data_IF_106631629329
#
_entry.id   IF_106631629329
#
_cell.length_a   1.000
_cell.length_b   1.000
_cell.length_c   1.000
_cell.angle_alpha   90.00
_cell.angle_beta   90.00
_cell.angle_gamma   90.00
#
_symmetry.space_group_name_H-M   'P 1'
#
loop_
_entity.id
_entity.type
_entity.pdbx_description
1 polymer ?
#
# COMPACT_ATOMS: atom_id res chain seq x y z
N UNK A 1 -2.00 19.03 1.63
CA UNK A 1 -3.44 18.15 1.85
C UNK A 1 -4.20 18.71 0.80
N UNK A 2 -5.27 18.37 0.12
CA UNK A 2 -6.25 18.73 -0.95
C UNK A 2 -7.11 18.01 -2.00
N UNK A 3 -6.19 16.61 -2.34
CA UNK A 3 -6.60 16.06 -2.84
C UNK A 3 -7.51 14.50 -2.15
N UNK A 4 -6.58 14.09 -1.68
CA UNK A 4 -7.16 12.70 -0.88
C UNK A 4 -6.02 12.74 0.54
N UNK A 5 -7.64 11.89 1.25
CA UNK A 5 -6.87 11.26 2.73
C UNK A 5 -6.94 9.83 3.11
N UNK A 6 -6.13 9.58 3.82
CA UNK A 6 -6.45 7.74 4.14
C UNK A 6 -6.82 8.36 5.77
N UNK A 7 -7.88 7.63 6.53
CA UNK A 7 -8.12 7.34 7.81
C UNK A 7 -8.49 5.93 8.45
N UNK A 8 -7.52 5.58 9.04
CA UNK A 8 -7.17 4.71 9.99
C UNK A 8 -8.52 4.45 11.00
N UNK A 9 -9.37 3.33 11.24
CA UNK A 9 -10.22 3.53 12.77
C UNK A 9 -10.34 2.12 12.90
N UNK A 10 -10.75 2.05 14.42
CA UNK A 10 -11.07 1.31 15.00
C UNK A 10 -11.99 0.97 15.74
N UNK A 11 -12.65 0.00 16.80
CA UNK A 11 -13.60 0.17 17.79
C UNK A 11 -13.33 -0.44 18.46
N UNK A 12 -13.14 0.19 20.17
CA UNK A 12 -12.78 -0.90 20.81
C UNK A 12 -13.76 -1.92 21.61
N UNK A 13 -15.09 -1.80 20.83
CA UNK A 13 -16.00 -3.03 21.03
C UNK A 13 -16.43 -3.45 19.82
N UNK A 14 -16.02 -5.05 20.00
CA UNK A 14 -15.97 -6.07 18.88
C UNK A 14 -17.47 -6.26 18.37
N UNK A 15 -18.67 -6.12 19.07
CA UNK A 15 -19.83 -5.88 18.21
C UNK A 15 -20.15 -4.32 17.21
N UNK A 16 -19.33 -3.80 17.11
CA UNK A 16 -19.18 -2.09 16.21
C UNK A 16 -18.35 -2.64 14.98
N UNK A 17 -19.18 -2.48 13.82
CA UNK A 17 -18.14 -1.90 12.84
C UNK A 17 -17.51 -0.75 12.76
N UNK A 18 -16.50 -0.24 13.15
CA UNK A 18 -16.01 1.25 13.14
C UNK A 18 -15.94 1.85 11.88
N UNK A 19 -15.65 1.25 10.72
CA UNK A 19 -15.84 1.96 9.04
C UNK A 19 -17.73 1.98 8.87
N UNK A 20 -18.16 1.31 8.83
CA UNK A 20 -19.22 1.17 8.65
C UNK A 20 -20.13 2.65 9.48
N UNK A 21 -19.63 2.45 10.80
CA UNK A 21 -20.11 3.70 11.55
C UNK A 21 -19.46 4.95 11.74
N UNK A 22 -18.09 5.01 11.03
CA UNK A 22 -17.49 6.65 10.34
C UNK A 22 -18.25 6.72 8.86
N UNK A 23 -18.78 5.98 8.27
CA UNK A 23 -19.38 5.86 7.03
C UNK A 23 -20.75 6.70 6.61
N UNK A 24 -21.68 5.98 7.82
CA UNK A 24 -23.01 6.50 7.85
C UNK A 24 -24.01 5.75 6.73
N UNK A 25 -25.17 5.69 6.86
CA UNK A 25 -26.10 5.70 6.04
C UNK A 25 -25.61 5.78 4.67
N UNK A 26 -25.49 5.31 3.41
CA UNK A 26 -25.47 5.69 2.10
C UNK A 26 -24.10 6.29 1.81
N UNK A 27 -22.94 6.37 3.22
CA UNK A 27 -21.74 7.31 2.99
C UNK A 27 -22.15 9.14 3.28
N UNK A 28 -23.45 9.44 4.10
CA UNK A 28 -24.00 10.27 3.99
C UNK A 28 -22.62 11.01 5.69
N UNK A 29 -22.35 10.58 5.84
CA UNK A 29 -21.04 10.80 7.07
C UNK A 29 -19.75 11.60 6.35
N UNK A 30 -19.25 10.80 5.32
CA UNK A 30 -18.30 10.72 5.10
C UNK A 30 -17.94 11.90 3.62
N UNK A 31 -19.47 11.94 3.19
CA UNK A 31 -19.99 13.03 2.06
C UNK A 31 -19.84 14.71 2.66
N UNK A 32 -20.80 14.69 3.96
CA UNK A 32 -20.31 15.89 4.25
C UNK A 32 -19.02 16.25 4.68
N UNK A 33 -18.45 15.94 5.13
CA UNK A 33 -16.43 15.97 5.47
C UNK A 33 -16.01 16.43 4.14
N UNK A 34 -16.12 15.56 2.88
CA UNK A 34 -16.07 15.86 1.95
C UNK A 34 -16.65 17.09 1.48
N UNK A 35 -17.53 17.54 1.54
CA UNK A 35 -17.95 18.52 0.94
C UNK A 35 -17.39 19.81 1.88
N UNK A 36 -17.01 19.51 3.66
CA UNK A 36 -16.40 20.75 4.31
C UNK A 36 -15.02 21.32 3.90
N UNK A 37 -14.60 20.16 3.55
CA UNK A 37 -12.94 20.12 2.70
C UNK A 37 -13.37 20.31 1.36
N UNK A 38 -14.03 21.41 0.91
CA UNK A 38 -14.28 21.47 -0.69
C UNK A 38 -13.33 20.15 -1.58
N UNK A 39 -14.11 19.13 -1.49
CA UNK A 39 -14.17 18.02 -2.51
C UNK A 39 -12.74 17.65 -2.29
N UNK A 40 -12.11 17.47 -1.32
CA UNK A 40 -10.76 16.16 -0.34
C UNK A 40 -11.65 14.89 -0.71
N UNK A 41 -11.07 14.06 -1.23
CA UNK A 41 -11.65 12.75 -1.22
C UNK A 41 -11.18 12.18 -0.04
N UNK A 42 -11.85 11.45 0.73
CA UNK A 42 -11.26 10.72 2.23
C UNK A 42 -11.81 8.88 1.77
N UNK A 43 -10.67 8.01 2.27
CA UNK A 43 -10.59 6.67 2.08
C UNK A 43 -10.92 6.61 3.84
N UNK A 44 -11.81 5.33 4.73
CA UNK A 44 -11.64 5.13 6.28
C UNK A 44 -11.81 3.54 5.59
N UNK A 45 -10.39 3.36 6.83
CA UNK A 45 -10.02 2.44 6.44
C UNK A 45 -10.00 1.19 8.04
N UNK A 46 -9.85 0.08 8.01
CA UNK A 46 -10.30 -0.43 9.43
C UNK A 46 -8.57 -0.86 9.89
N UNK A 47 -8.19 -0.02 11.02
CA UNK A 47 -6.91 -0.42 11.65
C UNK A 47 -6.88 -1.81 12.18
N UNK A 48 -6.04 -2.28 11.91
CA UNK A 48 -6.02 -3.71 12.45
C UNK A 48 -4.62 -3.79 13.32
N UNK A 49 -4.71 -4.98 14.44
CA UNK A 49 -3.28 -4.57 15.19
C UNK A 49 -1.78 -6.11 14.17
N UNK A 50 -2.70 -7.03 13.52
CA UNK A 50 -2.17 -7.59 12.64
C UNK A 50 -1.31 -6.93 11.19
N UNK A 51 -0.56 -6.46 11.12
CA UNK A 51 0.12 -5.37 10.17
C UNK A 51 -0.03 -5.78 8.83
N UNK A 52 -0.23 -6.91 8.53
CA UNK A 52 -0.27 -7.61 7.20
C UNK A 52 -2.16 -7.35 6.83
N UNK A 53 -2.89 -7.16 7.94
CA UNK A 53 -4.39 -7.14 7.61
C UNK A 53 -4.48 -5.27 7.52
N UNK A 54 -3.72 -4.49 8.28
CA UNK A 54 -3.76 -3.64 8.51
C UNK A 54 -3.34 -2.79 7.02
N UNK A 55 -2.08 -3.71 6.34
CA UNK A 55 -1.17 -2.65 5.08
C UNK A 55 -2.09 -3.37 4.37
N UNK A 56 -3.16 -4.05 4.15
CA UNK A 56 -4.22 -4.53 2.95
C UNK A 56 -4.94 -4.11 3.02
N UNK A 57 -5.79 -3.78 4.47
CA UNK A 57 -7.13 -2.22 4.47
C UNK A 57 -6.79 -1.15 4.01
N UNK A 58 -5.12 -0.37 4.15
CA UNK A 58 -4.80 0.58 4.01
C UNK A 58 -4.72 0.69 2.39
N UNK A 59 -4.61 0.00 1.60
CA UNK A 59 -4.16 -0.27 0.14
C UNK A 59 -5.78 -0.08 -0.66
N UNK A 60 -6.81 -0.12 -0.09
CA UNK A 60 -7.85 -0.16 -0.38
C UNK A 60 -8.43 1.01 -1.03
N UNK A 61 -8.40 1.03 -2.92
CA UNK A 61 -9.26 0.03 -3.40
C UNK A 61 -8.63 -1.29 -3.87
N UNK A 62 -7.32 -1.36 -4.19
CA UNK A 62 -6.97 -2.32 -4.80
C UNK A 62 -6.85 -3.60 -3.93
N UNK A 63 -6.76 -4.77 -4.23
CA UNK A 63 -7.11 -5.77 -3.50
C UNK A 63 -4.97 -6.54 -3.52
N UNK A 64 -5.39 -6.75 -2.17
CA UNK A 64 -4.11 -7.52 -1.83
C UNK A 64 -4.23 -8.82 -2.07
N UNK A 65 -2.94 -9.56 -2.77
CA UNK A 65 -3.30 -11.25 -3.18
C UNK A 65 -2.19 -11.57 -1.55
N UNK A 66 -0.73 -10.80 -1.40
CA UNK A 66 0.15 -11.37 0.06
C UNK A 66 0.94 -9.97 -0.34
N UNK A 67 1.17 -10.37 1.28
CA UNK A 67 2.13 -9.41 1.69
C UNK A 67 3.25 -9.78 2.49
N UNK A 68 4.29 -9.77 2.32
CA UNK A 68 6.22 -10.11 2.77
C UNK A 68 6.63 -9.11 3.20
N UNK A 69 6.84 -9.64 4.53
CA UNK A 69 7.87 -8.71 5.70
C UNK A 69 9.73 -8.73 5.39
N UNK A 70 10.29 -7.55 5.46
CA UNK A 70 11.47 -7.90 4.74
C UNK A 70 11.68 -8.21 6.65
N UNK A 71 13.23 -8.56 6.80
CA UNK A 71 13.11 -9.10 8.29
C UNK A 71 13.75 -7.62 9.22
N UNK A 72 14.54 -6.79 8.39
CA UNK A 72 15.23 -5.63 8.64
C UNK A 72 15.08 -4.06 9.00
N UNK A 73 13.79 -3.96 7.94
CA UNK A 73 13.96 -2.57 7.31
C UNK A 73 12.41 -1.92 7.88
N UNK A 74 11.59 -2.79 7.93
CA UNK A 74 10.11 -2.01 8.77
C UNK A 74 9.12 -1.56 7.18
N UNK A 75 10.11 -2.58 6.09
CA UNK A 75 9.82 -2.67 5.17
C UNK A 75 8.77 -4.03 4.34
N UNK A 76 7.83 -3.86 3.37
CA UNK A 76 7.43 -5.35 2.41
C UNK A 76 6.91 -4.99 1.05
N UNK A 77 6.76 -5.78 0.65
CA UNK A 77 6.26 -6.68 -0.63
C UNK A 77 5.08 -6.49 -0.10
N UNK A 78 4.15 -6.11 -1.37
CA UNK A 78 2.62 -6.29 -1.35
C UNK A 78 2.58 -6.65 -2.52
N UNK A 79 1.77 -8.25 -3.10
CA UNK A 79 1.44 -9.04 -4.10
C UNK A 79 0.15 -8.39 -4.60
N UNK A 80 -0.11 -7.56 -5.59
CA UNK A 80 -1.33 -7.12 -6.18
C UNK A 80 -1.64 -8.15 -7.79
N UNK A 81 -3.09 -7.99 -8.10
CA UNK A 81 -3.07 -8.65 -9.40
C UNK A 81 -2.62 -7.49 -10.69
N UNK A 82 -2.02 -8.00 -11.68
CA UNK A 82 -1.34 -7.37 -12.49
C UNK A 82 -2.19 -6.00 -13.02
N UNK A 83 -3.54 -6.46 -13.46
CA UNK A 83 -4.84 -5.07 -13.75
C UNK A 83 -5.44 -4.58 -13.05
N UNK A 84 -4.59 -4.67 -11.04
CA UNK A 84 -4.86 -3.58 -10.68
C UNK A 84 -3.52 -2.89 -10.13
N UNK A 85 -2.38 -3.20 -10.27
CA UNK A 85 -1.12 -2.90 -10.21
C UNK A 85 -0.98 -0.87 -10.24
N UNK A 86 -2.10 -0.40 -11.27
CA UNK A 86 -2.15 1.25 -11.55
C UNK A 86 -2.97 1.96 -10.54
N UNK A 87 -3.87 1.08 -10.17
CA UNK A 87 -5.00 1.27 -9.02
C UNK A 87 -4.32 1.20 -7.81
N UNK A 88 -3.40 0.01 -7.19
CA UNK A 88 -2.59 0.42 -6.04
C UNK A 88 -1.89 1.06 -5.93
N UNK A 89 -0.78 1.62 -6.92
CA UNK A 89 -0.14 2.47 -6.74
C UNK A 89 -1.46 3.95 -7.12
N UNK A 90 -1.98 4.14 -7.18
CA UNK A 90 -2.89 5.50 -7.61
C UNK A 90 -2.20 6.23 -8.72
N UNK A 91 -2.90 7.48 -8.74
CA UNK A 91 -2.53 8.24 -9.56
C UNK A 91 -1.22 9.31 -8.34
N UNK A 92 -0.41 9.07 -9.30
CA UNK A 92 1.05 10.22 -8.83
C UNK A 92 1.42 9.14 -7.70
N UNK A 93 1.05 8.29 -7.43
CA UNK A 93 1.60 7.20 -6.44
C UNK A 93 0.95 7.73 -5.31
N UNK A 94 -0.28 8.41 -5.31
CA UNK A 94 -0.48 8.82 -4.17
C UNK A 94 -1.35 7.76 -3.16
N UNK A 95 -1.95 6.50 -3.29
CA UNK A 95 -2.59 5.35 -2.70
C UNK A 95 -1.60 4.76 -2.26
N UNK A 96 -0.67 4.55 -2.72
CA UNK A 96 0.70 3.95 -2.05
C UNK A 96 1.51 4.51 -0.99
N UNK A 97 1.39 5.84 -1.71
CA UNK A 97 1.83 6.83 -0.76
C UNK A 97 1.28 7.03 0.49
N UNK A 98 0.27 7.48 0.39
CA UNK A 98 -1.38 7.71 1.87
C UNK A 98 -0.96 6.57 2.73
N UNK A 99 -1.26 4.99 2.13
CA UNK A 99 -0.82 3.82 3.01
C UNK A 99 0.31 3.67 3.90
N UNK A 100 1.80 3.64 3.12
CA UNK A 100 2.74 3.63 3.49
C UNK A 100 2.82 4.66 5.09
N UNK A 101 2.41 6.05 4.62
CA UNK A 101 2.10 7.42 5.76
C UNK A 101 1.37 6.85 6.58
N UNK A 102 -0.05 5.92 6.57
CA UNK A 102 -0.82 5.60 7.79
C UNK A 102 -0.40 4.38 8.01
N UNK A 103 0.32 3.66 7.78
CA UNK A 103 1.06 2.38 8.15
C UNK A 103 1.95 2.20 8.67
N UNK A 104 2.84 2.97 8.36
CA UNK A 104 4.11 3.66 8.80
C UNK A 104 5.16 2.84 8.45
N UNK A 105 4.96 1.78 7.36
CA UNK A 105 5.80 0.62 6.26
C UNK A 105 6.03 1.24 5.48
N UNK A 106 7.79 0.82 4.72
CA UNK A 106 7.81 0.93 3.11
C UNK A 106 7.18 0.35 2.56
N UNK A 107 5.78 0.45 1.76
CA UNK A 107 5.50 -0.41 0.64
C UNK A 107 6.02 -0.62 -0.42
N UNK A 108 6.57 -1.50 -1.18
CA UNK A 108 6.78 -2.21 -2.78
C UNK A 108 5.66 -2.50 -2.96
N UNK A 109 4.99 -2.05 -4.74
CA UNK A 109 4.28 -3.15 -4.50
C UNK A 109 4.53 -3.40 -6.04
N UNK A 110 4.48 -4.93 -6.30
CA UNK A 110 4.55 -5.95 -7.21
C UNK A 110 3.32 -6.14 -7.69
N UNK A 111 3.13 -6.51 -9.16
CA UNK A 111 2.26 -7.73 -9.53
C UNK A 111 2.98 -9.04 -9.63
N UNK A 112 1.45 -9.48 -9.66
CA UNK A 112 1.74 -10.99 -9.56
C UNK A 112 3.07 -11.61 -10.35
N UNK A 113 2.94 -10.91 -11.49
CA UNK A 113 4.17 -11.57 -12.83
C UNK A 113 5.44 -10.85 -12.22
N UNK A 114 5.33 -9.62 -12.38
CA UNK A 114 6.78 -8.76 -11.35
C UNK A 114 7.15 -9.46 -10.19
N UNK A 115 6.51 -10.24 -9.06
CA UNK A 115 7.00 -10.92 -7.92
C UNK A 115 7.17 -12.17 -7.96
N UNK A 116 6.72 -12.79 -9.46
CA UNK A 116 7.68 -14.20 -9.66
C UNK A 116 8.80 -14.07 -10.25
N UNK A 117 8.97 -13.45 -11.00
CA UNK A 117 9.91 -12.53 -11.10
C UNK A 117 11.35 -12.25 -10.48
N UNK A 118 10.83 -11.46 -9.36
CA UNK A 118 11.79 -11.20 -8.18
C UNK A 118 12.27 -11.99 -7.67
N UNK A 119 11.12 -13.13 -7.20
CA UNK A 119 11.70 -14.34 -6.62
C UNK A 119 12.30 -15.45 -7.47
N UNK A 120 12.35 -15.08 -8.76
CA UNK A 120 13.10 -16.04 -9.37
C UNK A 120 14.84 -15.10 -9.64
N UNK A 121 14.89 -14.07 -9.53
CA UNK A 121 15.90 -13.23 -9.57
C UNK A 121 16.73 -13.54 -8.04
N UNK A 122 15.84 -13.54 -6.83
CA UNK A 122 16.48 -13.79 -5.66
C UNK A 122 16.97 -15.57 -5.85
N UNK A 123 16.82 -16.38 -6.68
CA UNK A 123 17.12 -17.85 -6.01
C UNK A 123 18.04 -17.91 -6.95
N UNK A 124 18.73 -17.65 -8.26
CA UNK A 124 19.33 -17.42 -8.77
C UNK A 124 20.37 -16.02 -9.27
N UNK A 125 20.54 -15.20 -8.58
CA UNK A 125 21.52 -13.95 -8.09
C UNK A 125 23.29 -14.42 -9.65
N UNK A 126 22.37 -13.40 -10.78
CA UNK A 126 23.70 -13.39 -11.78
C UNK A 126 24.42 -12.90 -11.28
N UNK A 127 25.58 -13.47 -11.42
CA UNK A 127 27.13 -12.85 -10.48
C UNK A 127 27.51 -11.87 -12.38
N UNK A 128 26.98 -10.16 -11.89
CA UNK A 128 27.40 -9.27 -12.76
C UNK A 128 29.05 -9.60 -12.36
N UNK A 129 30.10 -9.80 -12.82
CA UNK A 129 31.25 -9.36 -13.79
C UNK A 129 31.28 -8.67 -14.21
N UNK A 130 31.86 -7.80 -12.80
CA UNK A 130 32.09 -6.45 -13.22
C UNK A 130 33.54 -6.23 -14.16
N UNK A 131 33.63 -6.45 -15.13
CA UNK A 131 35.32 -6.27 -16.19
C UNK A 131 35.68 -4.48 -15.36
N UNK A 132 36.46 -4.82 -14.71
CA UNK A 132 37.57 -3.55 -14.61
C UNK A 132 38.34 -3.80 -15.54
N UNK A 133 38.15 -3.27 -16.89
CA UNK A 133 39.07 -2.49 -17.88
C UNK A 133 39.74 -1.61 -17.22
N UNK A 134 41.57 -2.20 -17.20
CA UNK A 134 42.61 -1.74 -16.74
C UNK A 134 42.80 -1.12 -18.38
N UNK A 135 42.69 -0.24 -18.57
CA UNK A 135 43.55 0.31 -19.80
C UNK A 135 44.59 1.22 -18.91
N UNK A 136 45.62 0.64 -18.52
CA UNK A 136 46.99 1.23 -18.46
C UNK A 136 47.57 1.61 -20.24
N UNK A 137 48.03 3.16 -20.37
CA UNK A 137 48.94 3.14 -21.09
C UNK A 137 48.52 4.62 -21.79
N UNK A 138 49.01 5.66 -21.29
CA UNK A 138 50.20 6.81 -21.80
C UNK A 138 50.91 7.16 -20.74
#
# INVERSE_FOLDING_TARGET
AGDRAKVAVRSNDANLDPVGTCVGPRGQRVHNIVEELNGENMDIVEWNEDPAVYIKNALNPAQVLKVEFNDDSNGCIVVVPDHQLSLAIGKRGQNARLAAKLTGYRIDIKSETAYEEYLENLANPVVEETEETSSEEE
#
